data_IF_567826895862
#
_entry.id   IF_567826895862
#
_cell.length_a   1.000
_cell.length_b   1.000
_cell.length_c   1.000
_cell.angle_alpha   90.00
_cell.angle_beta   90.00
_cell.angle_gamma   90.00
#
_symmetry.space_group_name_H-M   'P 1'
#
loop_
_entity.id
_entity.type
_entity.pdbx_description
1 polymer ?
#
# COMPACT_ATOMS: atom_id res chain seq x y z
N UNK A 1 4.48 -8.05 -3.72
CA UNK A 1 5.00 -7.37 -2.55
C UNK A 1 6.76 -7.66 -2.72
N UNK A 2 7.49 -7.57 -3.16
CA UNK A 2 8.58 -7.94 -2.59
C UNK A 2 9.59 -6.97 -1.37
N UNK A 3 8.85 -7.38 -0.13
CA UNK A 3 9.86 -7.07 0.74
C UNK A 3 11.17 -8.04 0.72
N UNK A 4 12.52 -7.29 0.44
CA UNK A 4 13.84 -8.00 0.45
C UNK A 4 13.80 -8.50 1.77
N UNK A 5 13.78 -9.29 2.42
CA UNK A 5 14.46 -9.54 3.81
C UNK A 5 16.34 -10.19 3.58
N UNK A 6 16.49 -8.77 3.38
CA UNK A 6 18.14 -8.64 3.62
C UNK A 6 18.42 -9.03 5.39
N UNK A 7 18.76 -10.39 5.50
CA UNK A 7 19.52 -10.43 6.53
C UNK A 7 20.60 -10.10 6.54
N UNK A 8 20.71 -8.74 7.46
CA UNK A 8 22.27 -8.40 7.34
C UNK A 8 22.85 -7.73 9.03
N UNK A 9 24.20 -8.80 9.14
CA UNK A 9 25.17 -8.80 10.75
C UNK A 9 24.97 -7.71 10.98
N UNK A 10 24.83 -7.31 12.34
CA UNK A 10 24.61 -6.32 12.85
C UNK A 10 26.06 -6.05 13.33
N UNK A 11 26.38 -4.68 12.14
CA UNK A 11 27.84 -3.89 12.74
C UNK A 11 26.72 -2.55 13.05
N UNK A 12 26.48 -1.79 13.63
CA UNK A 12 26.24 -0.95 13.98
C UNK A 12 27.82 0.42 14.12
N UNK A 13 27.80 0.35 12.23
CA UNK A 13 29.21 1.47 11.96
C UNK A 13 28.40 2.62 11.23
N UNK A 14 27.90 4.14 11.99
CA UNK A 14 27.58 5.20 11.44
C UNK A 14 28.21 5.50 10.21
N UNK A 15 28.83 4.90 9.07
CA UNK A 15 29.18 5.29 8.27
C UNK A 15 29.12 6.57 7.28
N UNK A 16 29.96 7.71 7.16
CA UNK A 16 29.12 8.93 6.53
C UNK A 16 28.79 8.34 5.17
N UNK A 17 28.08 9.01 4.31
CA UNK A 17 27.59 8.74 3.28
C UNK A 17 28.62 9.34 1.92
N UNK A 18 29.52 9.12 1.68
CA UNK A 18 30.20 9.87 0.82
C UNK A 18 30.16 9.28 -0.66
N UNK A 19 29.38 10.56 -1.46
CA UNK A 19 29.37 10.23 -2.74
C UNK A 19 30.39 11.09 -3.75
N UNK A 20 30.46 10.45 -5.20
CA UNK A 20 31.39 10.42 -6.08
C UNK A 20 30.49 12.18 -6.90
N UNK A 21 31.33 13.15 -7.25
CA UNK A 21 30.52 14.39 -7.95
C UNK A 21 29.75 14.01 -8.53
N UNK A 22 29.85 13.03 -9.33
CA UNK A 22 29.17 12.00 -10.44
C UNK A 22 27.64 12.23 -10.41
N UNK A 23 27.85 11.48 -9.15
CA UNK A 23 26.26 10.90 -8.62
C UNK A 23 25.76 12.02 -7.99
N UNK A 24 26.59 12.86 -7.32
CA UNK A 24 25.59 14.33 -6.73
C UNK A 24 24.81 15.03 -7.77
N UNK A 25 25.60 15.10 -9.20
CA UNK A 25 25.19 15.78 -9.96
C UNK A 25 24.14 15.32 -10.48
N UNK A 26 23.97 14.03 -10.91
CA UNK A 26 22.64 13.25 -11.46
C UNK A 26 21.56 13.23 -10.22
N UNK A 27 21.69 12.79 -9.16
CA UNK A 27 20.30 13.27 -8.32
C UNK A 27 20.21 14.56 -8.00
N UNK A 28 20.85 15.70 -8.34
CA UNK A 28 20.58 16.67 -8.12
C UNK A 28 19.84 17.63 -9.30
N UNK A 29 20.09 17.16 -10.30
CA UNK A 29 19.45 17.28 -11.57
C UNK A 29 17.42 17.07 -11.27
N UNK A 30 17.80 15.60 -11.44
CA UNK A 30 16.39 14.77 -10.93
C UNK A 30 15.37 15.27 -10.28
N UNK A 31 16.72 16.37 -8.94
CA UNK A 31 15.60 16.35 -7.63
C UNK A 31 14.63 17.95 -8.29
N UNK A 32 15.94 18.63 -9.01
CA UNK A 32 15.77 19.85 -9.34
C UNK A 32 13.82 19.86 -10.70
N UNK A 33 14.24 18.51 -11.01
CA UNK A 33 12.76 18.53 -11.78
C UNK A 33 11.73 18.31 -11.33
N UNK A 34 12.20 18.03 -10.46
CA UNK A 34 11.02 17.18 -9.44
C UNK A 34 10.13 18.26 -8.41
N UNK A 35 11.14 19.20 -7.96
CA UNK A 35 11.32 20.43 -7.49
C UNK A 35 10.12 21.43 -8.05
N UNK A 36 10.48 21.34 -9.37
CA UNK A 36 9.47 22.08 -10.59
C UNK A 36 8.04 21.59 -10.66
N UNK A 37 7.98 20.58 -10.60
CA UNK A 37 6.83 19.45 -10.89
C UNK A 37 6.21 19.74 -9.61
N UNK A 38 6.24 19.46 -8.18
CA UNK A 38 6.22 19.88 -6.92
C UNK A 38 5.27 21.18 -6.39
N UNK A 39 6.05 22.36 -7.48
CA UNK A 39 6.02 23.55 -7.41
C UNK A 39 4.59 24.26 -7.70
N UNK A 40 3.44 22.97 -8.81
CA UNK A 40 2.95 23.28 -9.85
C UNK A 40 1.20 23.34 -8.47
N UNK A 41 0.51 24.41 -8.74
CA UNK A 41 -0.36 24.32 -8.34
C UNK A 41 -1.48 23.40 -8.18
N UNK A 42 -1.71 21.99 -8.88
CA UNK A 42 -2.36 21.07 -9.29
C UNK A 42 -2.30 20.28 -8.04
N UNK A 43 -1.44 20.37 -7.45
CA UNK A 43 -1.29 19.64 -6.17
C UNK A 43 -1.71 19.57 -4.94
N UNK A 44 -2.15 21.29 -4.94
CA UNK A 44 -3.20 21.74 -3.72
C UNK A 44 -4.82 21.00 -4.00
N UNK A 45 -4.79 21.64 -4.98
CA UNK A 45 -6.13 21.13 -6.24
C UNK A 45 -6.66 19.44 -5.93
N UNK A 46 -5.51 18.80 -6.40
CA UNK A 46 -5.70 17.08 -5.73
C UNK A 46 -5.53 16.31 -4.38
N UNK A 47 -4.66 17.60 -3.56
CA UNK A 47 -5.12 17.02 -1.93
C UNK A 47 -6.44 17.76 -1.83
N UNK A 48 -7.08 18.61 -2.04
CA UNK A 48 -8.71 19.12 -1.75
C UNK A 48 -9.71 18.00 -2.42
N UNK A 49 -9.07 17.46 -3.93
CA UNK A 49 -10.35 16.41 -4.25
C UNK A 49 -10.15 15.14 -3.39
N UNK A 50 -8.98 14.33 -2.95
CA UNK A 50 -8.66 13.49 -2.34
C UNK A 50 -9.50 14.13 -0.88
N UNK A 51 -8.97 14.88 -0.21
CA UNK A 51 -10.03 15.00 1.32
C UNK A 51 -11.27 15.48 1.05
N UNK A 52 -12.26 15.74 -0.21
CA UNK A 52 -13.75 15.92 -0.47
C UNK A 52 -13.98 14.06 -0.53
N UNK A 53 -12.98 13.26 -1.19
CA UNK A 53 -13.68 12.09 -1.44
C UNK A 53 -13.59 11.28 0.32
N UNK A 54 -12.26 11.49 0.33
CA UNK A 54 -12.44 10.77 1.83
C UNK A 54 -13.42 11.52 3.06
N UNK A 55 -13.52 12.57 3.21
CA UNK A 55 -14.67 12.94 3.74
C UNK A 55 -15.94 12.61 3.30
N UNK A 56 -16.18 11.91 2.80
CA UNK A 56 -17.48 11.37 1.95
C UNK A 56 -18.42 12.47 1.33
N UNK A 57 -17.29 13.15 0.34
CA UNK A 57 -18.23 14.98 -0.20
C UNK A 57 -17.17 14.66 -1.71
N UNK A 58 -17.22 13.45 -2.54
CA UNK A 58 -16.34 13.79 -3.38
C UNK A 58 -16.90 14.29 -4.94
N UNK A 59 -16.37 15.32 -5.44
CA UNK A 59 -16.62 16.11 -6.55
C UNK A 59 -16.86 15.12 -8.28
N UNK A 60 -15.51 14.26 -8.08
CA UNK A 60 -15.69 12.95 -8.83
C UNK A 60 -14.99 12.05 -8.07
N UNK A 61 -14.71 10.96 -9.54
CA UNK A 61 -13.79 9.52 -8.77
C UNK A 61 -12.48 10.21 -8.84
N UNK A 62 -11.45 9.36 -7.92
CA UNK A 62 -10.27 9.79 -8.25
C UNK A 62 -9.54 8.62 -8.47
N UNK A 63 -7.99 9.02 -9.56
CA UNK A 63 -7.66 7.74 -10.09
C UNK A 63 -6.18 7.93 -9.67
N UNK A 64 -5.84 6.53 -9.29
CA UNK A 64 -4.33 6.34 -8.94
C UNK A 64 -3.75 5.17 -9.43
N UNK A 65 -2.37 4.93 -10.15
CA UNK A 65 -1.99 3.97 -10.44
C UNK A 65 -0.85 3.72 -9.36
N UNK A 66 -0.85 2.59 -8.65
CA UNK A 66 0.34 1.49 -7.89
C UNK A 66 1.13 0.47 -8.16
N UNK A 67 1.92 -0.29 -7.54
CA UNK A 67 2.26 -1.73 -7.66
C UNK A 67 2.61 -1.47 -9.49
N UNK A 68 3.47 -0.69 -9.97
CA UNK A 68 3.91 -1.10 -11.15
C UNK A 68 5.12 -1.81 -11.68
N UNK A 69 4.58 -2.39 -12.91
CA UNK A 69 5.71 -3.44 -13.61
C UNK A 69 7.55 -2.82 -13.71
N UNK A 70 7.96 -1.79 -12.77
CA UNK A 70 8.91 -1.48 -13.04
C UNK A 70 10.22 -1.98 -14.48
N UNK A 71 10.48 -3.07 -14.43
CA UNK A 71 11.09 -3.57 -15.10
C UNK A 71 11.05 -3.70 -16.65
N UNK A 72 9.61 -3.88 -16.39
CA UNK A 72 9.09 -3.33 -18.10
C UNK A 72 9.06 -2.27 -18.77
N UNK A 73 9.31 -1.44 -17.88
CA UNK A 73 9.07 0.47 -18.29
C UNK A 73 9.58 1.05 -18.83
N UNK A 74 10.88 0.81 -19.01
CA UNK A 74 12.50 1.18 -19.46
C UNK A 74 12.74 1.12 -21.22
N UNK A 75 11.95 1.38 -21.41
CA UNK A 75 11.68 1.57 -23.22
C UNK A 75 12.94 2.07 -23.95
N UNK A 76 12.82 3.79 -23.35
CA UNK A 76 13.74 5.22 -23.84
C UNK A 76 14.81 5.54 -22.82
N UNK A 77 15.27 4.64 -21.94
CA UNK A 77 16.16 4.75 -21.42
C UNK A 77 15.59 5.79 -19.70
N UNK A 78 14.63 6.11 -19.50
CA UNK A 78 14.22 6.80 -18.77
C UNK A 78 14.28 6.60 -17.31
N UNK A 79 14.20 5.27 -17.46
CA UNK A 79 14.42 4.34 -15.43
C UNK A 79 16.19 3.95 -15.50
N UNK A 80 17.04 3.75 -16.87
CA UNK A 80 18.57 3.67 -16.39
C UNK A 80 18.78 4.83 -15.65
N UNK A 81 19.31 3.58 -14.77
CA UNK A 81 20.27 4.61 -13.48
C UNK A 81 21.47 4.77 -14.22
N UNK A 82 22.11 5.94 -14.16
CA UNK A 82 23.39 6.44 -13.73
C UNK A 82 24.47 6.59 -12.97
N UNK A 83 23.76 6.44 -11.25
CA UNK A 83 24.61 6.76 -10.30
C UNK A 83 25.49 5.57 -10.48
N UNK A 84 26.56 5.31 -9.27
CA UNK A 84 27.34 4.17 -9.31
C UNK A 84 27.25 3.66 -7.75
N UNK A 85 27.44 4.83 -6.46
CA UNK A 85 27.36 4.45 -5.27
C UNK A 85 25.87 3.88 -4.72
N UNK A 86 25.46 2.41 -4.14
CA UNK A 86 24.80 1.78 -4.41
C UNK A 86 23.51 2.79 -3.57
N UNK A 87 23.87 3.91 -2.35
CA UNK A 87 22.40 4.39 -1.80
C UNK A 87 22.39 6.11 -2.78
N UNK A 88 23.30 6.00 -3.49
CA UNK A 88 22.62 6.74 -4.83
C UNK A 88 22.25 6.52 -5.85
N UNK A 89 21.80 5.27 -6.50
CA UNK A 89 21.45 4.30 -7.26
C UNK A 89 19.53 4.04 -6.65
N UNK A 90 19.84 3.95 -5.54
CA UNK A 90 18.28 4.24 -4.63
C UNK A 90 17.88 5.36 -4.61
N UNK A 91 18.34 6.07 -4.22
CA UNK A 91 18.04 7.26 -4.85
C UNK A 91 17.27 7.61 -5.85
N UNK A 92 17.94 7.58 -6.69
CA UNK A 92 17.68 8.29 -8.50
C UNK A 92 17.31 6.96 -8.75
N UNK A 93 16.73 5.85 -8.50
CA UNK A 93 15.65 4.90 -8.79
C UNK A 93 14.59 5.45 -8.29
N UNK A 94 14.10 5.54 -7.14
CA UNK A 94 12.88 6.66 -6.47
C UNK A 94 12.77 7.87 -7.19
N UNK A 95 13.61 8.37 -7.73
CA UNK A 95 13.38 9.88 -8.86
C UNK A 95 13.16 10.09 -9.97
N UNK A 96 13.53 9.14 -10.41
CA UNK A 96 13.35 8.40 -11.60
C UNK A 96 11.64 8.21 -12.35
N UNK A 97 11.62 7.03 -11.14
CA UNK A 97 10.40 6.55 -10.91
C UNK A 97 8.91 7.43 -10.67
N UNK A 98 9.69 8.04 -9.76
CA UNK A 98 8.31 9.75 -9.78
C UNK A 98 8.12 10.25 -11.02
N UNK A 99 9.42 10.91 -11.53
CA UNK A 99 9.10 11.79 -12.47
C UNK A 99 8.71 10.76 -13.75
N UNK A 100 8.79 10.19 -13.58
CA UNK A 100 8.10 8.74 -14.85
C UNK A 100 6.68 9.06 -14.51
N UNK A 101 6.10 8.53 -13.92
CA UNK A 101 5.03 8.55 -13.08
C UNK A 101 4.42 9.26 -13.40
N UNK A 102 4.58 11.19 -13.30
CA UNK A 102 4.05 12.00 -13.63
C UNK A 102 3.85 12.44 -14.91
N UNK A 103 5.02 12.31 -15.77
CA UNK A 103 5.00 11.65 -16.91
C UNK A 103 3.68 11.00 -18.30
N UNK A 104 4.01 9.78 -17.68
CA UNK A 104 3.29 9.07 -18.15
C UNK A 104 1.93 8.56 -17.97
N UNK A 105 1.73 8.39 -16.44
CA UNK A 105 0.67 8.04 -15.88
C UNK A 105 -0.49 9.47 -15.59
N UNK A 106 -1.36 9.60 -16.17
CA UNK A 106 -2.03 11.03 -16.23
C UNK A 106 -2.56 10.56 -14.77
N UNK A 107 -3.18 11.16 -13.37
CA UNK A 107 -4.04 10.50 -12.72
C UNK A 107 -3.78 11.57 -11.61
N UNK A 108 -4.19 11.03 -10.37
CA UNK A 108 -4.32 11.98 -9.16
C UNK A 108 -2.95 11.97 -8.20
N UNK A 109 -2.32 11.49 -8.85
CA UNK A 109 -0.71 11.71 -8.18
C UNK A 109 -0.27 12.68 -7.39
N UNK A 110 0.00 13.31 -6.27
CA UNK A 110 0.64 14.28 -5.43
C UNK A 110 2.12 14.31 -5.40
N UNK A 111 2.98 15.17 -5.65
CA UNK A 111 4.21 15.35 -5.21
C UNK A 111 4.28 16.17 -4.58
N UNK A 112 5.45 15.67 -3.42
CA UNK A 112 5.68 16.63 -2.12
C UNK A 112 6.69 17.70 -2.30
N UNK A 113 6.46 18.89 -1.86
CA UNK A 113 7.34 19.74 -1.55
C UNK A 113 8.80 19.56 -1.16
N UNK A 114 9.29 18.34 -0.46
CA UNK A 114 9.84 17.62 0.12
C UNK A 114 10.47 16.18 -0.06
N UNK A 115 11.75 16.04 0.16
CA UNK A 115 12.03 14.32 -0.31
C UNK A 115 11.78 13.99 1.48
N UNK A 116 11.18 13.16 1.42
CA UNK A 116 11.17 12.19 2.69
C UNK A 116 12.59 11.58 3.05
N UNK A 117 13.13 10.89 4.33
CA UNK A 117 13.97 10.94 4.38
C UNK A 117 12.93 9.53 5.72
N UNK A 118 13.00 8.59 5.62
CA UNK A 118 12.68 7.48 6.03
C UNK A 118 13.25 7.29 7.44
N UNK A 119 12.44 7.21 8.76
CA UNK A 119 13.81 6.12 10.01
C UNK A 119 14.16 5.13 9.60
N UNK A 120 15.50 4.72 10.06
CA UNK A 120 16.11 3.68 9.68
C UNK A 120 15.54 2.53 11.04
N UNK A 121 14.52 1.88 10.81
CA UNK A 121 13.57 1.01 11.93
C UNK A 121 13.78 -0.54 10.93
N UNK A 122 14.39 -1.25 12.47
CA UNK A 122 13.82 -2.88 11.83
C UNK A 122 13.12 -2.96 12.94
N UNK A 123 12.45 -4.34 12.47
CA UNK A 123 11.69 -5.23 13.36
C UNK A 123 12.22 -6.95 13.05
N UNK A 124 11.87 -7.29 14.04
CA UNK A 124 12.48 -8.92 14.15
C UNK A 124 11.76 -9.70 13.39
N UNK A 125 10.25 -9.29 13.35
CA UNK A 125 9.24 -9.45 12.62
C UNK A 125 8.96 -10.92 13.31
N UNK A 126 7.91 -11.98 12.90
CA UNK A 126 7.03 -12.88 13.87
C UNK A 126 8.00 -14.10 14.22
N UNK A 127 9.20 -14.77 13.48
CA UNK A 127 9.57 -15.73 13.96
C UNK A 127 9.72 -16.60 13.16
N UNK A 128 9.01 -17.31 12.39
CA UNK A 128 8.54 -17.91 11.34
C UNK A 128 9.05 -17.48 9.70
N UNK A 129 10.26 -18.25 9.00
CA UNK A 129 10.69 -18.17 7.85
C UNK A 129 10.01 -18.92 7.12
N UNK A 130 9.59 -18.19 5.96
CA UNK A 130 9.03 -19.07 4.91
C UNK A 130 9.82 -20.14 3.97
N UNK A 131 8.95 -21.38 4.38
CA UNK A 131 9.71 -22.49 3.78
C UNK A 131 8.67 -22.70 2.71
N UNK A 132 9.48 -22.10 1.39
CA UNK A 132 8.80 -22.10 0.52
C UNK A 132 9.45 -22.92 -0.73
N UNK A 133 8.87 -23.58 -1.76
CA UNK A 133 9.12 -23.59 -2.71
C UNK A 133 8.81 -22.46 -3.88
N UNK A 134 9.65 -22.12 -4.91
CA UNK A 134 9.12 -20.99 -5.78
C UNK A 134 10.13 -21.45 -7.08
N UNK A 135 8.56 -20.98 -8.28
CA UNK A 135 8.89 -21.04 -9.64
C UNK A 135 8.45 -19.46 -10.00
N UNK A 136 9.71 -19.26 -10.78
CA UNK A 136 9.22 -18.07 -11.68
C UNK A 136 9.38 -17.92 -13.08
N UNK A 137 8.81 -17.48 -14.32
CA UNK A 137 8.57 -17.13 -15.34
C UNK A 137 9.52 -16.46 -16.18
N UNK A 138 9.73 -15.41 -15.25
CA UNK A 138 10.75 -14.02 -15.91
C UNK A 138 11.36 -13.57 -14.88
N UNK A 139 13.09 -13.94 -14.76
CA UNK A 139 13.89 -13.47 -13.97
C UNK A 139 14.35 -12.11 -13.78
N UNK A 140 13.91 -10.86 -14.53
CA UNK A 140 13.10 -9.37 -14.24
C UNK A 140 12.05 -9.57 -13.52
N UNK A 141 11.38 -10.32 -13.28
CA UNK A 141 9.78 -10.17 -12.31
C UNK A 141 9.84 -10.59 -11.06
N UNK A 142 9.73 -9.67 -10.37
CA UNK A 142 8.99 -9.80 -8.90
C UNK A 142 8.40 -10.95 -8.62
N UNK A 143 7.28 -11.06 -9.57
CA UNK A 143 5.78 -12.25 -9.49
C UNK A 143 6.52 -13.51 -10.06
N UNK A 144 6.00 -14.34 -8.62
CA UNK A 144 6.66 -15.76 -8.74
C UNK A 144 5.40 -16.89 -8.18
N UNK A 145 5.55 -17.63 -9.03
CA UNK A 145 4.47 -18.68 -7.90
C UNK A 145 5.41 -19.13 -6.83
N UNK A 146 4.37 -19.50 -6.15
CA UNK A 146 4.70 -20.35 -4.75
C UNK A 146 3.91 -21.45 -4.00
N UNK A 147 4.93 -22.28 -3.20
CA UNK A 147 4.41 -22.76 -2.76
C UNK A 147 4.52 -23.28 -1.24
N UNK A 148 4.12 -23.12 -0.35
CA UNK A 148 4.73 -23.03 0.72
C UNK A 148 4.64 -24.28 1.46
N UNK A 149 5.53 -24.77 2.40
CA UNK A 149 5.18 -25.89 2.97
C UNK A 149 4.75 -25.76 4.20
N UNK A 150 3.59 -26.46 5.19
CA UNK A 150 2.91 -26.70 6.06
C UNK A 150 3.95 -26.48 7.76
N UNK A 151 4.17 -25.38 8.52
CA UNK A 151 4.74 -25.66 9.69
C UNK A 151 4.07 -25.40 10.76
N UNK A 152 2.77 -24.65 10.40
CA UNK A 152 1.82 -24.55 12.13
C UNK A 152 1.12 -26.02 11.56
N UNK A 153 1.09 -26.92 12.49
CA UNK A 153 0.53 -28.26 12.70
C UNK A 153 -0.54 -28.45 13.98
N UNK A 154 0.11 -28.33 14.79
CA UNK A 154 0.15 -28.25 16.36
C UNK A 154 0.19 -26.95 17.16
N UNK A 155 -1.29 -27.19 18.40
CA UNK A 155 -1.46 -25.87 19.23
C UNK A 155 0.14 -25.33 19.74
N UNK A 156 1.23 -26.65 19.91
CA UNK A 156 2.99 -26.02 20.40
C UNK A 156 3.27 -25.24 19.31
N UNK A 157 3.24 -25.35 17.73
CA UNK A 157 4.07 -24.71 17.00
C UNK A 157 3.31 -23.11 16.75
N UNK A 158 2.27 -22.63 17.49
CA UNK A 158 2.29 -21.12 17.66
C UNK A 158 2.86 -20.29 18.61
N UNK A 159 4.08 -21.12 19.39
CA UNK A 159 4.70 -21.01 20.04
C UNK A 159 6.16 -20.79 19.33
N UNK A 160 5.87 -20.75 17.61
CA UNK A 160 7.33 -20.45 17.23
C UNK A 160 6.83 -19.10 16.36
N UNK A 161 5.57 -18.36 16.77
CA UNK A 161 5.25 -16.87 16.44
C UNK A 161 5.92 -16.07 17.42
N UNK A 162 6.59 -15.37 17.38
CA UNK A 162 7.36 -14.43 18.23
C UNK A 162 7.07 -13.24 18.10
N UNK A 163 6.88 -12.58 19.41
CA UNK A 163 6.53 -11.12 19.58
C UNK A 163 7.81 -10.10 19.16
N UNK A 164 7.31 -9.18 18.39
CA UNK A 164 8.20 -8.38 17.11
C UNK A 164 9.18 -7.76 18.50
N UNK A 165 10.49 -7.53 17.62
CA UNK A 165 10.96 -6.49 18.47
C UNK A 165 11.62 -4.88 17.24
N UNK A 166 11.19 -4.14 17.83
CA UNK A 166 11.14 -3.16 17.17
C UNK A 166 12.72 -1.87 17.27
N UNK A 167 13.45 -1.86 16.69
CA UNK A 167 14.55 -0.83 16.66
C UNK A 167 15.03 0.45 15.70
N UNK A 168 15.26 1.13 16.13
CA UNK A 168 15.44 2.65 15.39
C UNK A 168 16.66 3.31 15.72
N UNK A 169 17.61 2.95 14.72
CA UNK A 169 18.88 2.55 14.35
C UNK A 169 19.40 4.58 13.96
N UNK A 170 19.24 5.27 15.32
CA UNK A 170 19.52 6.44 15.09
C UNK A 170 20.52 7.15 13.96
N UNK A 171 21.57 6.54 14.77
CA UNK A 171 22.99 6.77 13.62
C UNK A 171 22.83 6.98 12.13
N UNK A 172 21.76 5.49 11.63
CA UNK A 172 21.86 5.17 10.28
C UNK A 172 20.53 6.74 9.59
N UNK A 173 19.89 6.57 10.68
CA UNK A 173 19.18 8.23 10.15
C UNK A 173 19.39 8.83 10.27
N UNK A 174 20.57 9.57 11.12
CA UNK A 174 21.13 10.40 11.17
C UNK A 174 21.88 10.60 10.06
N UNK A 175 22.72 9.40 9.15
CA UNK A 175 23.96 9.73 8.36
C UNK A 175 22.73 9.87 7.00
N UNK A 176 21.62 8.83 7.10
CA UNK A 176 21.13 8.92 5.52
C UNK A 176 20.47 10.74 5.25
N UNK A 177 20.19 11.14 6.55
CA UNK A 177 19.20 12.69 6.65
C UNK A 177 20.33 13.72 6.25
N UNK A 178 21.47 13.27 7.08
CA UNK A 178 22.49 14.69 6.28
C UNK A 178 23.07 14.49 5.18
N UNK A 179 23.38 13.26 4.42
CA UNK A 179 23.79 12.95 3.16
C UNK A 179 22.18 13.20 2.71
N UNK A 180 21.24 13.15 2.58
CA UNK A 180 19.92 13.94 1.92
C UNK A 180 20.18 15.46 1.44
N UNK A 181 20.44 16.26 3.20
CA UNK A 181 20.55 16.86 3.27
C UNK A 181 21.41 17.90 2.59
N UNK A 182 22.63 17.46 2.21
CA UNK A 182 23.82 17.84 1.59
C UNK A 182 23.44 17.80 0.04
N UNK A 183 23.17 16.43 -0.72
CA UNK A 183 22.90 16.24 -1.97
C UNK A 183 21.93 17.25 -2.26
N UNK A 184 21.00 17.84 -1.62
CA UNK A 184 19.63 18.30 -2.00
C UNK A 184 19.35 19.51 -1.70
N UNK A 185 20.78 20.08 -0.87
CA UNK A 185 20.68 21.97 -0.54
C UNK A 185 20.47 22.76 -1.40
N UNK A 186 19.45 23.65 -1.42
CA UNK A 186 18.69 24.67 -2.29
C UNK A 186 18.29 24.17 -3.44
N UNK A 187 17.44 23.34 -3.21
CA UNK A 187 17.02 22.29 -4.38
C UNK A 187 15.33 21.78 -3.75
N UNK A 188 15.34 21.26 -2.86
CA UNK A 188 14.42 20.44 -2.45
C UNK A 188 14.58 20.21 -0.49
N UNK A 189 13.60 20.60 0.12
CA UNK A 189 13.96 20.35 1.82
C UNK A 189 13.71 19.06 2.01
N UNK A 190 14.22 18.36 3.15
CA UNK A 190 14.56 17.06 3.44
C UNK A 190 14.02 16.88 5.13
N UNK A 191 13.05 15.86 5.15
CA UNK A 191 12.26 15.76 6.30
C UNK A 191 12.32 13.98 6.57
N UNK A 192 12.55 13.81 7.68
CA UNK A 192 13.05 12.74 8.63
C UNK A 192 10.89 12.20 8.68
N UNK A 193 10.94 10.80 8.33
CA UNK A 193 9.78 10.56 8.45
C UNK A 193 9.35 9.72 9.00
N UNK A 194 8.88 9.26 9.65
CA UNK A 194 8.62 7.54 10.65
C UNK A 194 7.69 6.94 9.82
N UNK A 195 6.94 5.67 10.28
CA UNK A 195 6.01 4.98 9.97
C UNK A 195 4.70 5.29 9.57
N UNK A 196 4.23 5.94 8.16
CA UNK A 196 3.08 6.22 7.96
C UNK A 196 2.23 5.11 7.87
N UNK A 197 2.59 4.14 7.30
CA UNK A 197 1.56 2.65 6.89
C UNK A 197 1.64 1.55 7.49
N UNK A 198 0.90 0.85 8.06
CA UNK A 198 1.41 -0.09 8.59
C UNK A 198 0.09 -1.23 7.79
N UNK A 199 1.03 -2.43 7.18
CA UNK A 199 -0.58 -3.31 6.37
C UNK A 199 -0.42 -4.78 7.16
N UNK A 200 -1.28 -3.79 7.85
CA UNK A 200 -1.93 -5.15 9.24
C UNK A 200 -2.72 -6.36 7.93
N UNK A 201 -2.09 -7.45 8.05
CA UNK A 201 -2.42 -8.89 7.68
C UNK A 201 -1.88 -10.00 8.35
N UNK A 202 -3.26 -10.34 9.34
CA UNK A 202 -2.72 -11.58 9.96
C UNK A 202 -2.68 -12.75 9.45
N UNK A 203 -3.40 -13.30 7.59
CA UNK A 203 -3.92 -14.10 7.50
C UNK A 203 -3.22 -14.28 6.39
N UNK A 204 -2.35 -13.03 5.63
CA UNK A 204 -1.23 -13.08 4.65
C UNK A 204 -0.32 -13.47 5.16
N UNK A 205 -0.14 -13.56 6.43
CA UNK A 205 1.31 -14.58 7.46
C UNK A 205 1.23 -15.92 7.42
N UNK A 206 -0.43 -16.53 7.97
CA UNK A 206 -0.85 -17.74 8.39
C UNK A 206 -0.53 -18.55 7.20
N UNK A 207 -1.01 -17.99 6.19
CA UNK A 207 -1.66 -19.04 5.22
C UNK A 207 0.51 -19.47 4.47
N UNK A 208 1.13 -18.87 4.69
CA UNK A 208 2.48 -18.93 4.13
C UNK A 208 3.17 -20.23 5.45
N UNK A 209 2.70 -19.98 6.49
CA UNK A 209 3.30 -20.98 7.49
C UNK A 209 2.19 -22.19 7.67
N UNK A 210 1.10 -22.59 7.47
CA UNK A 210 -0.25 -23.64 7.05
C UNK A 210 -0.35 -23.88 5.70
N UNK A 211 -0.07 -23.41 4.59
CA UNK A 211 -0.97 -23.81 3.60
C UNK A 211 -2.43 -23.49 3.29
N UNK A 212 -3.00 -22.58 2.40
CA UNK A 212 -4.30 -21.85 2.09
C UNK A 212 -5.59 -23.35 2.33
N UNK A 213 -5.02 -24.59 2.02
CA UNK A 213 -6.00 -25.68 2.36
C UNK A 213 -5.90 -26.37 3.63
N UNK A 214 -4.86 -26.38 4.04
CA UNK A 214 -5.10 -26.99 5.57
C UNK A 214 -5.98 -26.03 6.43
N UNK A 215 -5.32 -24.78 6.15
CA UNK A 215 -6.36 -23.55 7.20
C UNK A 215 -7.54 -23.58 6.69
N UNK A 216 -7.66 -23.49 5.94
CA UNK A 216 -9.21 -23.69 5.47
C UNK A 216 -10.31 -24.62 5.96
N UNK A 217 -9.70 -26.16 5.59
CA UNK A 217 -10.12 -27.15 6.65
C UNK A 217 -9.98 -27.06 7.82
N UNK A 218 -8.91 -26.84 8.63
CA UNK A 218 -8.96 -26.68 10.06
C UNK A 218 -9.64 -25.25 10.82
N UNK A 219 -10.21 -24.63 10.14
CA UNK A 219 -11.64 -23.46 10.53
C UNK A 219 -12.83 -24.52 10.65
N UNK A 220 -13.15 -25.53 10.19
CA UNK A 220 -13.93 -26.14 10.28
C UNK A 220 -13.60 -27.51 11.70
N UNK A 221 -12.12 -28.16 11.16
CA UNK A 221 -11.76 -29.46 12.06
C UNK A 221 -11.49 -28.87 13.18
N UNK A 222 -10.70 -27.95 12.93
CA UNK A 222 -10.18 -27.59 14.53
C UNK A 222 -10.01 -25.89 14.67
N UNK A 223 -11.39 -25.51 14.77
CA UNK A 223 -11.38 -24.05 14.87
C UNK A 223 -10.46 -22.97 16.26
N UNK A 224 -10.43 -24.05 17.54
CA UNK A 224 -9.80 -23.37 18.28
C UNK A 224 -8.61 -23.13 18.17
N UNK A 225 -7.72 -24.41 17.26
CA UNK A 225 -6.22 -23.82 16.83
C UNK A 225 -6.07 -22.74 15.91
N UNK A 226 -7.36 -22.66 14.86
CA UNK A 226 -7.60 -21.37 13.94
C UNK A 226 -7.56 -19.94 15.16
N UNK A 227 -8.30 -19.87 15.46
CA UNK A 227 -8.72 -18.65 16.48
C UNK A 227 -7.09 -18.67 17.76
N UNK A 228 -6.77 -19.82 18.02
CA UNK A 228 -5.24 -19.57 18.94
C UNK A 228 -4.76 -18.77 17.94
N UNK A 229 -4.21 -19.12 16.88
CA UNK A 229 -3.48 -18.86 15.89
C UNK A 229 -3.43 -16.89 15.21
N UNK A 230 -4.76 -16.59 14.92
CA UNK A 230 -4.93 -15.46 14.56
C UNK A 230 -4.61 -14.39 15.66
N UNK A 231 -5.38 -14.79 17.56
CA UNK A 231 -5.26 -14.39 17.92
C UNK A 231 -3.66 -13.99 18.49
N UNK A 232 -2.99 -14.83 18.50
CA UNK A 232 -1.10 -15.11 18.45
C UNK A 232 -0.82 -13.75 17.66
N UNK A 233 -1.24 -13.58 16.15
CA UNK A 233 -0.52 -12.95 15.12
C UNK A 233 -1.14 -11.49 15.62
N UNK A 234 -2.40 -11.11 15.95
CA UNK A 234 -3.03 -10.00 16.38
C UNK A 234 -2.05 -9.62 17.19
N UNK A 235 -1.62 -10.12 18.60
CA UNK A 235 -0.84 -10.44 20.00
C UNK A 235 0.39 -9.30 19.22
N UNK A 236 0.92 -10.24 18.48
CA UNK A 236 2.17 -9.81 18.09
C UNK A 236 2.20 -8.12 16.95
N UNK A 237 1.28 -8.17 16.22
CA UNK A 237 0.95 -6.86 16.01
C UNK A 237 0.59 -6.04 16.20
N UNK A 238 -0.05 -5.67 17.80
CA UNK A 238 0.05 -5.22 18.97
C UNK A 238 0.86 -4.85 19.70
N UNK A 239 1.56 -5.91 20.37
CA UNK A 239 3.21 -5.38 20.48
C UNK A 239 4.10 -4.78 19.34
N UNK A 240 4.17 -5.09 18.03
CA UNK A 240 5.29 -4.30 17.08
C UNK A 240 4.28 -2.57 17.27
N UNK A 241 3.28 -2.47 17.56
CA UNK A 241 2.81 -0.93 17.37
C UNK A 241 2.76 -0.30 18.51
N UNK A 242 2.53 -1.10 19.31
CA UNK A 242 2.88 -0.20 21.15
C UNK A 242 4.73 0.06 20.65
N UNK A 243 5.69 -0.35 20.57
CA UNK A 243 6.90 0.07 20.45
C UNK A 243 6.78 0.96 19.18
N UNK A 244 6.21 0.76 18.04
CA UNK A 244 6.22 2.36 17.12
C UNK A 244 6.01 3.22 18.01
N UNK A 245 4.44 3.17 18.67
CA UNK A 245 4.36 3.90 19.33
C UNK A 245 5.08 4.75 20.99
N UNK A 246 5.49 4.08 21.45
CA UNK A 246 6.29 4.02 22.53
C UNK A 246 8.39 5.11 22.64
N UNK A 247 8.79 4.53 21.45
CA UNK A 247 9.69 5.58 20.42
C UNK A 247 9.71 6.21 19.78
N UNK A 248 8.50 6.70 19.45
CA UNK A 248 7.24 8.05 18.31
C UNK A 248 7.71 7.75 17.13
N UNK A 249 8.32 6.71 16.65
CA UNK A 249 8.41 6.07 15.57
C UNK A 249 7.13 6.35 14.26
N UNK A 250 6.29 6.91 14.44
CA UNK A 250 5.00 6.63 13.81
C UNK A 250 4.94 8.21 13.18
N UNK A 251 4.34 8.69 11.84
CA UNK A 251 4.13 9.72 11.31
C UNK A 251 2.63 9.55 10.60
N UNK A 252 2.17 10.56 10.39
CA UNK A 252 0.86 11.32 9.55
C UNK A 252 0.66 10.81 8.76
N UNK A 253 -0.58 10.05 8.17
CA UNK A 253 -0.73 9.60 7.39
C UNK A 253 -1.39 10.32 6.20
N UNK A 254 -2.50 11.48 6.49
CA UNK A 254 -3.48 12.27 6.23
C UNK A 254 -2.89 13.58 4.96
N UNK A 255 -1.70 12.66 4.40
CA UNK A 255 -1.13 13.15 3.13
C UNK A 255 -1.36 12.29 1.93
N UNK A 256 -0.33 12.30 0.89
CA UNK A 256 -0.08 11.32 -0.48
C UNK A 256 0.09 10.27 -0.05
N UNK A 257 0.20 9.76 1.69
CA UNK A 257 0.62 8.34 1.75
C UNK A 257 -1.19 7.28 1.93
N UNK A 258 -0.38 6.04 1.08
CA UNK A 258 -1.27 5.10 0.44
C UNK A 258 -2.18 4.64 2.38
N UNK A 259 -3.57 4.20 1.90
CA UNK A 259 -4.54 4.07 3.15
C UNK A 259 -4.45 2.59 2.60
N UNK A 260 -4.26 1.52 3.39
CA UNK A 260 -4.88 0.09 2.66
C UNK A 260 -4.05 -0.17 1.51
N UNK A 261 -5.22 -1.04 0.37
CA UNK A 261 -4.86 -0.93 -0.79
C UNK A 261 -5.47 0.13 -1.57
N UNK A 262 -5.57 1.02 -1.10
CA UNK A 262 -6.22 2.32 -2.03
C UNK A 262 -5.77 3.30 -2.12
N UNK A 263 -6.23 4.57 -2.28
CA UNK A 263 -5.61 5.65 -2.91
C UNK A 263 -5.23 6.46 -1.25
N UNK A 264 -4.96 7.77 -1.39
CA UNK A 264 -4.55 8.61 0.05
C UNK A 264 -4.86 9.17 -0.01
N UNK A 265 -4.56 9.40 2.23
CA UNK A 265 -4.90 9.65 3.04
C UNK A 265 -5.70 10.95 3.60
N UNK A 266 -5.31 11.88 2.61
CA UNK A 266 -5.68 13.33 3.13
C UNK A 266 -7.69 12.93 2.83
N UNK A 267 -7.81 13.77 4.66
CA UNK A 267 -9.11 13.63 5.17
C UNK A 267 -8.84 14.86 6.38
N UNK A 268 -10.49 15.78 6.35
CA UNK A 268 -10.02 16.76 7.38
C UNK A 268 -10.42 15.86 8.95
N UNK A 269 -10.99 14.83 9.03
CA UNK A 269 -11.03 14.13 10.67
C UNK A 269 -9.72 14.12 11.05
N UNK A 270 -8.50 13.43 10.21
CA UNK A 270 -7.06 13.43 11.14
C UNK A 270 -6.25 14.61 11.06
N UNK A 271 -5.15 14.36 12.11
CA UNK A 271 -5.07 14.08 12.84
C UNK A 271 -5.99 14.03 14.11
N UNK A 272 -7.18 14.73 14.00
CA UNK A 272 -8.11 14.68 15.78
C UNK A 272 -7.51 15.86 16.29
N UNK A 273 -8.57 16.65 16.99
CA UNK A 273 -8.48 17.63 18.00
C UNK A 273 -7.36 18.06 18.75
N UNK A 274 -6.95 16.27 19.56
CA UNK A 274 -6.43 16.18 20.39
C UNK A 274 -4.70 15.70 20.02
N UNK A 275 -4.87 15.90 18.46
CA UNK A 275 -3.31 16.05 18.05
C UNK A 275 -1.90 16.69 18.54
N UNK A 276 -1.02 16.33 19.04
CA UNK A 276 0.44 16.99 19.50
C UNK A 276 1.37 16.50 18.73
N UNK A 277 2.06 18.04 18.53
CA UNK A 277 2.82 17.88 17.32
C UNK A 277 3.82 17.06 18.17
N UNK A 278 4.92 15.78 16.93
CA UNK A 278 5.88 15.18 17.60
C UNK A 278 5.59 13.97 18.56
N UNK A 279 4.07 13.94 18.81
CA UNK A 279 3.40 12.49 18.84
C UNK A 279 1.66 11.92 18.27
N UNK A 280 2.78 11.30 17.29
CA UNK A 280 1.84 10.49 16.01
C UNK A 280 1.12 9.39 17.25
N UNK A 281 -0.16 9.16 17.17
CA UNK A 281 -0.73 7.84 17.78
C UNK A 281 -1.43 7.05 16.66
N UNK A 282 -1.56 5.79 16.38
CA UNK A 282 -2.79 4.91 16.01
C UNK A 282 -4.08 6.26 15.43
N UNK A 283 -4.26 6.28 16.67
CA UNK A 283 -5.82 7.11 16.22
C UNK A 283 -5.90 9.03 15.45
N UNK A 284 -4.80 9.34 15.27
CA UNK A 284 -4.42 10.13 14.44
C UNK A 284 -4.44 9.87 13.48
N UNK A 285 -4.19 8.53 12.91
CA UNK A 285 -3.63 7.63 11.51
C UNK A 285 -4.88 6.61 11.13
N UNK A 286 -4.85 6.30 9.39
CA UNK A 286 -5.57 5.69 9.25
C UNK A 286 -5.36 4.32 9.62
N UNK A 287 -5.82 3.03 9.73
CA UNK A 287 -5.16 2.18 9.67
C UNK A 287 -6.26 0.93 8.46
N UNK A 288 -5.72 -0.16 8.16
CA UNK A 288 -5.90 -1.03 7.85
C UNK A 288 -6.14 -2.67 8.47
N UNK A 289 -6.70 -3.08 6.76
CA UNK A 289 -7.31 -5.06 7.88
C UNK A 289 -7.54 -5.36 6.37
N UNK A 290 -7.13 -6.60 6.31
CA UNK A 290 -8.11 -7.82 5.10
C UNK A 290 -7.61 -9.32 5.44
N UNK A 291 -8.51 -10.07 4.58
CA UNK A 291 -8.46 -11.27 4.74
C UNK A 291 -8.38 -12.08 3.38
N UNK A 292 -7.75 -11.72 2.46
CA UNK A 292 -7.84 -11.75 0.94
C UNK A 292 -8.11 -13.50 0.71
N UNK A 293 -7.38 -14.70 1.73
CA UNK A 293 -7.97 -15.62 1.35
C UNK A 293 -9.44 -15.70 1.01
N UNK A 294 -10.43 -15.02 2.04
CA UNK A 294 -11.80 -15.17 2.43
C UNK A 294 -12.46 -14.56 1.43
N UNK A 295 -11.73 -14.63 0.25
CA UNK A 295 -13.05 -14.28 -0.93
C UNK A 295 -14.12 -15.52 -0.97
N UNK A 296 -14.25 -16.52 -0.82
CA UNK A 296 -15.08 -17.76 -1.22
C UNK A 296 -16.23 -18.50 0.36
N UNK A 297 -15.06 -18.10 1.21
CA UNK A 297 -15.90 -18.18 2.57
C UNK A 297 -17.36 -17.11 2.90
N UNK A 298 -18.33 -17.85 3.87
CA UNK A 298 -19.09 -17.18 4.12
C UNK A 298 -19.46 -15.89 4.79
N UNK A 299 -20.12 -14.73 4.74
CA UNK A 299 -19.86 -13.68 6.05
C UNK A 299 -19.85 -14.48 7.23
N UNK A 300 -20.37 -15.10 7.90
CA UNK A 300 -20.18 -15.12 9.47
C UNK A 300 -18.51 -15.88 9.58
N UNK A 301 -18.22 -17.08 8.33
CA UNK A 301 -16.55 -17.13 9.17
C UNK A 301 -15.72 -16.19 8.88
N UNK A 302 -15.93 -15.58 7.60
CA UNK A 302 -14.95 -14.13 7.91
C UNK A 302 -15.31 -13.43 8.85
N UNK A 303 -16.36 -12.94 9.46
CA UNK A 303 -16.62 -12.62 10.72
C UNK A 303 -15.57 -13.26 12.09
N UNK A 304 -16.31 -14.63 11.96
CA UNK A 304 -15.35 -15.32 13.28
C UNK A 304 -14.33 -15.52 13.42
N UNK A 305 -13.27 -15.78 11.71
CA UNK A 305 -12.00 -16.19 11.68
C UNK A 305 -11.00 -15.04 11.36
N UNK A 306 -11.57 -13.91 10.70
CA UNK A 306 -11.08 -12.27 11.01
C UNK A 306 -11.40 -11.23 11.14
N UNK A 307 -12.49 -10.69 11.35
CA UNK A 307 -12.72 -9.17 11.46
C UNK A 307 -13.00 -9.56 13.06
N UNK A 308 -13.41 -10.17 13.63
CA UNK A 308 -13.61 -10.22 15.13
C UNK A 308 -12.64 -10.03 15.82
N UNK A 309 -11.23 -10.65 15.74
CA UNK A 309 -9.71 -10.71 16.07
C UNK A 309 -9.20 -8.93 15.72
N UNK A 310 -9.31 -8.78 14.36
CA UNK A 310 -9.03 -7.71 14.15
C UNK A 310 -9.40 -6.60 14.82
N UNK A 311 -10.22 -6.32 15.31
CA UNK A 311 -10.86 -5.28 15.94
C UNK A 311 -10.24 -4.59 17.12
N UNK A 312 -9.62 -5.96 17.82
CA UNK A 312 -8.84 -4.97 18.83
C UNK A 312 -7.59 -3.80 17.84
N UNK A 313 -7.04 -4.90 17.19
CA UNK A 313 -5.86 -3.61 16.00
C UNK A 313 -7.03 -2.40 15.18
N UNK A 314 -8.23 -2.76 14.70
CA UNK A 314 -8.95 -1.43 14.08
C UNK A 314 -9.48 -0.56 14.79
N UNK A 315 -9.92 -1.27 16.34
CA UNK A 315 -10.07 0.00 17.47
C UNK A 315 -9.30 1.04 17.35
N UNK A 316 -7.80 1.03 17.61
CA UNK A 316 -6.65 1.75 17.71
C UNK A 316 -6.99 3.05 16.52
N UNK A 317 -7.36 2.75 15.62
CA UNK A 317 -7.10 3.90 14.74
C UNK A 317 -8.18 4.60 14.19
N UNK A 318 -7.83 6.33 13.99
CA UNK A 318 -9.08 7.37 13.65
C UNK A 318 -10.16 6.92 12.45
N UNK A 319 -9.23 6.27 11.09
CA UNK A 319 -10.40 5.86 10.23
C UNK A 319 -9.57 4.60 9.78
N UNK A 320 -10.35 3.72 9.01
CA UNK A 320 -9.95 2.49 8.70
C UNK A 320 -10.26 2.25 7.24
N UNK A 321 -9.20 1.46 6.59
CA UNK A 321 -9.69 0.84 5.31
C UNK A 321 -10.07 -0.76 5.19
N UNK A 322 -10.33 -1.42 5.33
CA UNK A 322 -11.34 -2.47 4.46
C UNK A 322 -11.04 -3.25 3.79
N UNK A 323 -10.00 -4.61 3.47
CA UNK A 323 -10.04 -5.24 2.27
C UNK A 323 -9.24 -5.16 1.12
N UNK A 324 -8.63 -6.54 0.36
CA UNK A 324 -7.74 -5.98 -0.45
C UNK A 324 -8.18 -6.77 -1.81
N UNK A 325 -8.28 -8.08 -1.93
CA UNK A 325 -8.69 -8.65 -3.17
C UNK A 325 -9.73 -9.80 -2.72
N UNK A 326 -9.98 -9.83 -2.05
CA UNK A 326 -11.29 -10.47 -1.65
C UNK A 326 -12.58 -9.85 -1.49
N UNK A 327 -13.06 -10.67 -2.04
CA UNK A 327 -15.06 -9.91 -2.82
C UNK A 327 -15.89 -10.25 -1.28
N UNK A 328 -16.17 -8.50 -1.45
CA UNK A 328 -16.28 -8.18 0.08
C UNK A 328 -18.30 -7.33 -0.23
N UNK A 329 -18.48 -7.31 -1.71
CA UNK A 329 -19.99 -7.12 -2.31
C UNK A 329 -21.33 -7.84 -1.25
N UNK A 330 -21.04 -8.38 -0.51
CA UNK A 330 -21.98 -9.75 -0.38
C UNK A 330 -21.78 -9.77 1.28
N UNK A 331 -20.85 -8.91 1.96
CA UNK A 331 -20.63 -8.81 3.02
C UNK A 331 -20.58 -7.34 4.01
N UNK A 332 -21.90 -6.77 3.83
CA UNK A 332 -21.78 -5.50 3.97
C UNK A 332 -22.25 -5.28 5.64
N UNK A 333 -22.80 -6.16 5.87
CA UNK A 333 -23.48 -6.47 7.15
C UNK A 333 -22.55 -6.47 8.21
N UNK A 334 -21.23 -7.27 7.93
CA UNK A 334 -19.77 -7.87 8.82
C UNK A 334 -19.40 -6.61 8.87
N UNK A 335 -19.29 -5.79 7.63
CA UNK A 335 -18.28 -4.23 7.50
C UNK A 335 -18.68 -3.04 8.24
N UNK A 336 -20.09 -3.01 8.31
CA UNK A 336 -20.77 -2.26 9.30
C UNK A 336 -20.37 -2.45 10.83
N UNK A 337 -20.08 -3.36 11.03
CA UNK A 337 -19.49 -3.97 12.65
C UNK A 337 -17.84 -3.15 12.63
N UNK A 338 -17.16 -2.52 11.68
CA UNK A 338 -16.29 -2.05 12.02
C UNK A 338 -16.17 -1.22 12.32
N UNK A 339 -15.72 -0.43 13.18
CA UNK A 339 -15.63 0.65 14.09
C UNK A 339 -14.87 1.84 12.94
N UNK A 340 -15.26 3.08 13.05
CA UNK A 340 -14.64 3.60 11.94
C UNK A 340 -14.05 3.47 10.60
N UNK A 341 -14.99 2.65 9.96
CA UNK A 341 -14.58 2.11 8.35
C UNK A 341 -15.15 3.37 7.69
N UNK A 342 -14.13 3.91 6.76
CA UNK A 342 -14.55 4.70 5.88
C UNK A 342 -14.22 4.14 4.49
N UNK A 343 -13.36 3.33 4.19
CA UNK A 343 -13.11 2.86 2.75
C UNK A 343 -13.15 0.95 2.50
N UNK A 344 -13.82 0.79 1.66
CA UNK A 344 -14.17 -0.61 1.28
C UNK A 344 -13.15 -1.05 -0.26
N UNK A 345 -12.45 -1.90 0.23
CA UNK A 345 -12.16 -2.72 -0.81
C UNK A 345 -13.08 -3.30 -2.14
N UNK A 346 -13.48 -2.98 -3.24
CA UNK A 346 -14.11 -3.65 -4.09
C UNK A 346 -13.21 -3.80 -5.33
N UNK A 347 -12.81 -5.19 -4.74
CA UNK A 347 -12.09 -6.14 -5.95
C UNK A 347 -12.42 -6.27 -7.24
N UNK A 348 -11.68 -6.67 -7.76
CA UNK A 348 -12.44 -7.07 -9.74
C UNK A 348 -12.84 -8.48 -9.86
N UNK A 349 -13.24 -9.15 -8.57
CA UNK A 349 -14.01 -10.27 -8.53
C UNK A 349 -15.40 -10.17 -8.18
N UNK A 350 -16.13 -8.36 -7.41
CA UNK A 350 -17.14 -7.91 -6.77
C UNK A 350 -17.54 -7.65 -8.09
N UNK A 351 -19.17 -8.04 -7.92
CA UNK A 351 -19.99 -7.68 -9.25
C UNK A 351 -20.37 -5.96 -8.72
N UNK A 352 -20.36 -5.10 -9.48
CA UNK A 352 -20.64 -3.71 -9.53
C UNK A 352 -21.69 -3.41 -8.83
N UNK A 353 -23.01 -3.99 -9.38
CA UNK A 353 -24.13 -3.35 -9.12
C UNK A 353 -24.34 -3.88 -7.61
N UNK A 354 -23.93 -5.34 -6.86
CA UNK A 354 -23.95 -5.58 -5.72
C UNK A 354 -23.27 -4.97 -4.78
N UNK A 355 -21.62 -4.55 -5.06
CA UNK A 355 -21.19 -3.45 -3.83
C UNK A 355 -21.61 -2.27 -3.91
N UNK A 356 -22.08 -1.84 -5.10
CA UNK A 356 -22.81 -0.37 -4.86
C UNK A 356 -24.16 -0.62 -4.12
N UNK A 357 -25.11 -1.45 -4.22
CA UNK A 357 -26.39 -1.96 -3.27
C UNK A 357 -25.98 -1.64 -1.86
N UNK A 358 -24.90 -3.01 -1.67
CA UNK A 358 -24.47 -2.98 -0.41
C UNK A 358 -23.97 -1.96 0.49
N UNK A 359 -22.82 -1.09 -0.20
CA UNK A 359 -21.88 -0.13 -0.01
C UNK A 359 -22.72 0.67 0.21
N UNK A 360 -23.27 1.60 -0.88
CA UNK A 360 -23.60 2.68 -1.07
C UNK A 360 -22.27 3.82 -1.02
N UNK A 361 -23.59 4.71 -0.55
CA UNK A 361 -22.18 6.09 -0.40
C UNK A 361 -22.05 6.31 1.40
N UNK A 362 -22.16 5.34 2.19
CA UNK A 362 -21.26 5.33 3.45
C UNK A 362 -20.13 5.11 3.78
N UNK A 363 -19.25 4.59 2.58
CA UNK A 363 -17.55 4.14 2.38
C UNK A 363 -17.54 4.71 1.03
N UNK A 364 -16.01 5.30 1.11
CA UNK A 364 -15.25 5.37 -0.03
C UNK A 364 -15.06 4.04 -1.17
N UNK A 365 -15.70 3.85 -2.15
CA UNK A 365 -15.55 2.30 -2.43
C UNK A 365 -14.13 2.88 -3.54
N UNK A 366 -13.44 1.65 -3.02
CA UNK A 366 -11.61 1.68 -3.65
C UNK A 366 -11.88 0.46 -4.46
N UNK A 367 -12.72 1.01 -5.61
CA UNK A 367 -12.66 -0.07 -6.98
C UNK A 367 -11.15 -0.53 -7.56
N UNK A 368 -10.90 -1.73 -7.68
CA UNK A 368 -9.98 -2.23 -8.39
C UNK A 368 -9.93 -2.78 -9.65
N UNK A 369 -10.01 -2.13 -10.89
CA UNK A 369 -9.98 -2.67 -12.57
C UNK A 369 -9.35 -3.73 -12.48
N UNK A 370 -9.35 -4.77 -13.05
CA UNK A 370 -8.81 -6.22 -13.21
C UNK A 370 -7.69 -5.76 -14.13
N UNK A 371 -6.08 -5.93 -13.64
CA UNK A 371 -4.77 -5.66 -14.33
C UNK A 371 -4.44 -6.76 -15.67
N UNK A 372 -5.37 -7.25 -15.55
CA UNK A 372 -4.92 -8.70 -16.54
C UNK A 372 -5.18 -8.43 -17.85
N UNK A 373 -5.70 -7.20 -18.62
CA UNK A 373 -6.43 -6.66 -19.58
C UNK A 373 -4.76 -6.13 -20.09
N UNK A 374 -4.14 -5.49 -19.55
CA UNK A 374 -2.32 -5.04 -19.45
C UNK A 374 -1.76 -6.32 -20.13
N UNK A 375 -2.52 -7.69 -19.60
CA UNK A 375 -0.74 -8.93 -19.63
C UNK A 375 -1.64 -9.50 -20.92
N UNK A 376 -2.41 -9.39 -21.53
CA UNK A 376 -3.26 -9.92 -22.64
C UNK A 376 -2.59 -9.70 -24.12
N UNK A 377 -2.42 -10.84 -24.82
CA UNK A 377 -1.57 -10.80 -25.94
C UNK A 377 -1.99 -9.41 -26.69
N UNK A 378 -3.17 -9.00 -26.93
CA UNK A 378 -3.39 -7.75 -27.74
C UNK A 378 -4.47 -6.70 -26.31
N UNK A 379 -3.84 -5.53 -26.83
CA UNK A 379 -4.39 -4.32 -25.93
C UNK A 379 -5.77 -3.95 -26.35
N UNK A 380 -6.64 -3.84 -25.51
CA UNK A 380 -8.10 -3.49 -25.93
C UNK A 380 -8.88 -2.35 -25.21
N UNK A 381 -8.11 -0.99 -25.75
CA UNK A 381 -8.94 0.37 -24.78
C UNK A 381 -9.94 -0.18 -24.75
N UNK A 382 -10.98 -0.24 -25.51
CA UNK A 382 -12.45 0.13 -25.46
C UNK A 382 -12.78 -0.98 -24.53
N UNK A 383 -12.59 -2.22 -23.84
CA UNK A 383 -12.64 -3.00 -23.01
C UNK A 383 -12.06 -2.26 -21.69
N UNK A 384 -11.16 -1.79 -21.51
CA UNK A 384 -10.49 -1.14 -20.26
C UNK A 384 -11.55 0.25 -20.18
N UNK A 385 -11.69 0.86 -21.46
CA UNK A 385 -12.89 2.21 -21.19
C UNK A 385 -14.32 1.43 -20.59
N UNK A 386 -14.92 0.18 -21.32
CA UNK A 386 -16.22 -0.14 -21.04
C UNK A 386 -16.28 -0.95 -19.46
N UNK A 387 -15.22 -1.29 -18.85
CA UNK A 387 -15.02 -2.25 -17.38
C UNK A 387 -15.28 -0.49 -16.54
N UNK A 388 -14.33 0.51 -16.72
CA UNK A 388 -14.54 1.58 -15.82
C UNK A 388 -15.81 2.38 -15.88
N UNK A 389 -16.57 2.61 -17.14
CA UNK A 389 -17.53 3.18 -17.39
C UNK A 389 -18.79 2.63 -16.28
N UNK A 390 -18.78 1.13 -16.83
CA UNK A 390 -19.87 -0.18 -16.32
C UNK A 390 -20.06 0.43 -14.58
N UNK A 391 -18.83 -0.15 -14.17
CA UNK A 391 -19.19 0.85 -12.65
C UNK A 391 -18.81 1.91 -12.62
N UNK A 392 -18.90 2.79 -13.09
CA UNK A 392 -19.29 4.20 -12.51
C UNK A 392 -20.48 4.62 -12.56
N UNK A 393 -21.31 3.92 -14.30
CA UNK A 393 -22.58 3.91 -14.58
C UNK A 393 -23.54 2.93 -13.44
N UNK A 394 -23.43 2.04 -12.79
CA UNK A 394 -23.76 1.44 -11.38
C UNK A 394 -23.55 2.48 -10.56
N UNK A 395 -23.10 3.08 -9.81
CA UNK A 395 -22.97 3.99 -8.65
C UNK A 395 -23.98 4.90 -9.13
N UNK A 396 -24.68 4.80 -10.24
CA UNK A 396 -25.03 6.30 -10.94
C UNK A 396 -24.55 7.77 -9.92
N UNK A 397 -23.43 7.72 -10.45
CA UNK A 397 -23.31 9.06 -9.26
C UNK A 397 -23.36 9.55 -7.72
N UNK A 398 -24.11 8.39 -7.52
CA UNK A 398 -24.31 8.34 -5.72
C UNK A 398 -22.95 8.62 -4.89
N UNK A 399 -22.08 7.24 -5.21
CA UNK A 399 -20.53 6.63 -4.56
C UNK A 399 -19.55 7.63 -4.34
N UNK A 400 -18.76 7.31 -3.73
CA UNK A 400 -17.70 7.79 -3.34
C UNK A 400 -16.70 7.05 -3.85
N UNK A 401 -15.82 7.36 -5.26
CA UNK A 401 -15.29 6.32 -5.44
C UNK A 401 -13.44 6.57 -6.18
N UNK A 402 -12.67 6.03 -5.97
CA UNK A 402 -11.31 5.53 -5.82
C UNK A 402 -11.09 4.72 -7.15
N UNK A 403 -10.57 5.19 -8.15
CA UNK A 403 -10.13 3.58 -9.30
C UNK A 403 -8.82 3.97 -9.19
N UNK A 404 -8.16 2.27 -8.47
CA UNK A 404 -7.16 2.19 -7.99
C UNK A 404 -6.43 0.88 -8.71
N UNK A 405 -6.00 1.05 -9.54
CA UNK A 405 -4.98 0.05 -10.54
C UNK A 405 -4.18 -0.35 -9.88
N UNK A 406 -3.81 -1.94 -9.33
CA UNK A 406 -2.65 -2.18 -8.85
C UNK A 406 -2.33 -3.97 -9.29
N UNK A 407 -1.30 -4.24 -9.00
CA UNK A 407 -0.96 -5.57 -8.61
C UNK A 407 -0.42 -5.65 -10.43
N UNK A 408 0.02 -5.22 -11.30
CA UNK A 408 0.35 -5.41 -12.45
C UNK A 408 1.65 -5.73 -12.52
N UNK A 409 1.33 -7.41 -13.14
CA UNK A 409 2.34 -8.10 -13.43
C UNK A 409 3.17 -7.66 -14.14
N UNK A 410 2.47 -7.67 -15.03
CA UNK A 410 3.35 -7.33 -16.74
C UNK A 410 2.06 -6.61 -17.68
N UNK A 411 2.89 -5.74 -18.65
CA UNK A 411 2.34 -5.02 -19.79
C UNK A 411 2.90 -5.71 -20.73
N UNK A 412 3.89 -6.79 -21.11
CA UNK A 412 4.22 -7.30 -21.92
C UNK A 412 5.18 -6.10 -22.82
N UNK A 413 6.21 -5.70 -22.05
CA UNK A 413 7.31 -4.76 -22.13
C UNK A 413 6.84 -3.60 -23.26
N UNK A 414 5.56 -3.48 -23.56
CA UNK A 414 4.63 -2.31 -23.81
C UNK A 414 3.83 -1.43 -22.90
N UNK A 415 4.92 0.18 -22.11
CA UNK A 415 4.51 0.86 -21.17
C UNK A 415 3.47 1.72 -21.36
N UNK A 416 3.30 2.00 -23.25
CA UNK A 416 2.22 2.37 -23.79
C UNK A 416 0.53 2.24 -23.59
N UNK A 417 0.23 0.75 -23.02
CA UNK A 417 -0.68 0.17 -22.46
C UNK A 417 -1.16 0.79 -21.41
N UNK A 418 -0.29 0.92 -20.62
CA UNK A 418 -0.46 1.89 -18.96
C UNK A 418 -0.52 2.96 -19.29
N UNK A 419 -0.08 3.71 -20.03
CA UNK A 419 -0.23 4.99 -20.56
C UNK A 419 -1.54 5.58 -20.83
N UNK A 420 -1.69 4.56 -21.62
CA UNK A 420 -3.32 4.71 -22.71
C UNK A 420 -4.42 4.22 -21.29
N UNK A 421 -4.32 3.97 -20.90
CA UNK A 421 -5.08 3.24 -19.38
C UNK A 421 -5.22 4.15 -18.84
N UNK A 422 -4.17 5.19 -18.14
CA UNK A 422 -4.27 6.01 -17.57
C UNK A 422 -5.20 7.51 -17.85
N UNK A 423 -4.65 7.48 -18.90
CA UNK A 423 -5.74 8.42 -19.91
C UNK A 423 -7.05 8.14 -20.09
N UNK A 424 -7.74 6.73 -20.23
CA UNK A 424 -8.90 6.20 -20.01
C UNK A 424 -9.55 6.30 -18.80
N UNK A 425 -8.82 6.02 -18.20
CA UNK A 425 -9.22 6.19 -16.47
C UNK A 425 -9.80 7.47 -16.22
N UNK A 426 -8.78 8.15 -16.29
CA UNK A 426 -9.05 9.87 -16.66
C UNK A 426 -10.33 10.75 -17.17
N UNK A 427 -10.24 10.35 -18.64
CA UNK A 427 -11.09 10.79 -19.30
C UNK A 427 -12.79 10.24 -17.98
N UNK A 428 -12.51 8.66 -18.31
CA UNK A 428 -13.80 8.51 -17.62
C UNK A 428 -14.38 9.36 -16.15
N UNK A 429 -13.47 9.27 -15.32
CA UNK A 429 -13.25 9.97 -13.94
C UNK A 429 -13.76 11.37 -14.19
N UNK A 430 -13.04 12.28 -15.59
CA UNK A 430 -14.25 13.15 -15.79
C UNK A 430 -15.75 13.57 -16.51
N UNK A 431 -15.79 12.54 -17.27
CA UNK A 431 -17.23 12.11 -17.39
C UNK A 431 -18.31 12.09 -16.09
N UNK A 432 -18.07 11.43 -15.25
CA UNK A 432 -18.81 11.44 -13.85
C UNK A 432 -18.30 12.30 -12.65
N UNK A 433 -18.12 13.24 -13.17
CA UNK A 433 -17.66 14.53 -12.39
C UNK A 433 -19.26 14.99 -11.92
N UNK A 434 -19.57 15.34 -10.81
CA UNK A 434 -20.76 16.15 -10.45
C UNK A 434 -20.43 17.66 -10.23
#
# INVERSE_FOLDING_TARGET
>A
MSENSSQGTTASISHEITLPQKDVDVLRHLAGELATIAALPVHREKARLWTKLNDLKSERPMVWINEICWHEMDVDGELTLRTEHPWARDQECQLRQKLYQWRHLPGDMIVNDYLACPLAITSTGFGIQEDVEVVGTDPASGVVSRHFHKQIREREDLDKIKMPVVTHHVGETEARYQAMTSVYAGIMPVKKVGQSHVWFTPWDFLIRWWGVEDAMTDMYDRPELVHAAVDRMVDAWMVEMDQYEAQHLLALDNNNTRVGSGGYGYVSALPGRDYQSGHVKPHNMWGCSNAQIFSEVSPEMHWEFAIQHDLRWLKRWGLVYYGCCEQLDGKAEILSRIPNLRKVSVSPWCKSERAVEALGNQYVLSRKPNPAILAEDAWHPDRARADLAQFMEATGGACHVELILKDISTIRYKPQRLWEWAEIAMQVAAQFAR
#
